data_IF_414572020243
#
_entry.id   IF_414572020243
#
_cell.length_a   1.000
_cell.length_b   1.000
_cell.length_c   1.000
_cell.angle_alpha   90.00
_cell.angle_beta   90.00
_cell.angle_gamma   90.00
#
_symmetry.space_group_name_H-M   'P 1'
#
loop_
_entity.id
_entity.type
_entity.pdbx_description
1 polymer ?
#
# COMPACT_ATOMS: atom_id res chain seq x y z
N UNK A 1 -14.73 15.09 30.78
CA UNK A 1 -16.43 15.10 30.91
C UNK A 1 -16.12 14.25 33.06
N UNK A 2 -16.76 14.95 33.49
CA UNK A 2 -16.46 14.38 34.78
C UNK A 2 -17.50 14.03 34.99
N UNK A 3 -17.78 12.27 35.75
CA UNK A 3 -18.78 12.14 36.49
C UNK A 3 -18.75 11.90 37.98
N UNK A 4 -19.38 13.06 38.23
CA UNK A 4 -20.08 12.77 39.96
C UNK A 4 -21.24 12.23 39.84
N UNK A 5 -20.99 11.25 40.77
CA UNK A 5 -22.12 10.14 41.57
C UNK A 5 -21.85 10.78 42.88
N UNK A 6 -23.40 11.00 43.54
CA UNK A 6 -24.43 11.59 44.44
C UNK A 6 -24.70 10.82 45.20
N UNK A 7 -24.43 10.34 46.19
CA UNK A 7 -25.43 9.78 47.38
C UNK A 7 -25.85 10.39 48.67
N UNK A 8 -26.81 9.60 49.19
CA UNK A 8 -27.29 10.94 50.02
C UNK A 8 -27.70 10.09 51.39
N UNK A 9 -27.68 10.67 52.26
CA UNK A 9 -27.76 10.82 54.16
C UNK A 9 -28.31 9.47 54.83
N UNK A 10 -27.88 9.51 55.29
CA UNK A 10 -28.55 8.68 57.15
C UNK A 10 -27.27 7.98 57.92
N UNK A 11 -27.02 8.12 58.67
CA UNK A 11 -27.38 9.40 60.17
C UNK A 11 -26.65 8.43 61.55
N UNK A 12 -26.08 9.60 62.27
CA UNK A 12 -25.82 9.92 63.91
C UNK A 12 -24.92 8.56 64.10
N UNK A 13 -24.04 9.18 65.24
CA UNK A 13 -22.68 8.99 66.46
C UNK A 13 -21.72 9.00 65.71
N UNK A 14 -21.15 10.37 67.47
CA UNK A 14 -20.02 10.59 67.60
C UNK A 14 -18.45 10.09 68.08
N UNK A 15 -17.67 10.60 67.36
CA UNK A 15 -16.31 10.57 68.16
C UNK A 15 -15.83 8.47 67.66
N UNK A 16 -14.31 9.16 67.04
CA UNK A 16 -12.67 8.89 67.10
C UNK A 16 -12.20 8.63 66.44
N UNK A 17 -10.45 8.73 66.80
CA UNK A 17 -9.58 9.28 65.75
C UNK A 17 -8.99 8.30 64.60
N UNK A 18 -7.91 8.44 64.23
CA UNK A 18 -6.96 7.45 63.71
C UNK A 18 -7.45 6.09 63.01
N UNK A 19 -7.05 6.25 61.44
CA UNK A 19 -6.14 5.97 60.55
C UNK A 19 -6.36 6.68 58.99
N UNK A 20 -5.31 7.15 58.61
CA UNK A 20 -5.23 7.45 57.45
C UNK A 20 -4.75 6.18 56.28
N UNK A 21 -5.54 5.71 55.85
CA UNK A 21 -5.33 4.69 54.75
C UNK A 21 -4.89 5.09 53.85
N UNK A 22 -3.90 5.29 53.78
CA UNK A 22 -3.03 5.64 52.33
C UNK A 22 -3.02 4.41 51.20
N UNK A 23 -4.06 4.23 50.79
CA UNK A 23 -4.33 3.15 49.56
C UNK A 23 -3.57 3.68 48.55
N UNK A 24 -2.41 2.81 48.74
CA UNK A 24 -1.17 2.72 47.56
C UNK A 24 -2.13 2.02 46.36
N UNK A 25 -2.45 2.86 45.25
CA UNK A 25 -3.28 2.14 44.18
C UNK A 25 -1.95 1.11 43.47
N UNK A 26 -1.52 0.20 43.92
CA UNK A 26 -0.57 -0.53 43.19
C UNK A 26 -0.28 -0.59 41.87
N UNK A 27 0.65 0.02 40.90
CA UNK A 27 0.69 -0.17 39.72
C UNK A 27 0.42 -1.65 39.27
N UNK A 28 0.45 -1.95 38.33
CA UNK A 28 0.09 -2.53 37.16
C UNK A 28 -0.70 -2.88 36.02
N UNK A 29 -1.11 -1.18 35.39
CA UNK A 29 -1.54 -1.73 33.89
C UNK A 29 -0.65 -2.18 33.23
N UNK A 30 -0.40 -3.16 33.37
CA UNK A 30 0.82 -4.50 32.46
C UNK A 30 0.91 -3.32 30.98
N UNK A 31 1.53 -3.02 30.59
CA UNK A 31 2.08 -2.72 29.42
C UNK A 31 2.11 -3.93 28.41
N UNK A 32 0.90 -3.74 27.67
CA UNK A 32 0.63 -5.37 26.73
C UNK A 32 1.43 -4.66 25.82
N UNK A 33 2.84 -5.76 26.20
CA UNK A 33 3.93 -5.87 25.23
C UNK A 33 3.26 -6.20 23.84
N UNK A 34 3.24 -5.32 22.73
CA UNK A 34 3.16 -6.18 20.95
C UNK A 34 4.26 -6.75 20.69
N UNK A 35 4.06 -7.65 20.44
CA UNK A 35 4.85 -8.88 19.80
C UNK A 35 5.35 -8.33 18.61
N UNK A 36 6.66 -8.01 18.37
CA UNK A 36 6.86 -7.60 17.03
C UNK A 36 7.20 -8.07 15.92
N UNK A 37 6.96 -9.80 16.82
CA UNK A 37 6.54 -10.65 15.04
C UNK A 37 5.85 -10.62 14.79
N UNK A 38 4.71 -9.80 14.61
CA UNK A 38 3.53 -9.22 14.36
C UNK A 38 3.66 -7.83 13.32
N UNK A 39 5.47 -7.91 13.10
CA UNK A 39 5.52 -6.95 11.94
C UNK A 39 5.04 -6.82 10.71
N UNK A 40 4.28 -8.27 10.14
CA UNK A 40 3.91 -8.59 9.14
C UNK A 40 3.38 -7.38 7.86
N UNK A 41 3.34 -7.89 7.07
CA UNK A 41 3.10 -7.03 6.01
C UNK A 41 2.06 -7.77 5.41
N UNK A 42 0.53 -7.30 5.46
CA UNK A 42 -0.86 -8.00 4.54
C UNK A 42 -0.57 -7.90 3.15
N UNK A 43 -0.77 -9.11 2.68
CA UNK A 43 -0.74 -9.49 1.03
C UNK A 43 -2.26 -10.13 0.78
N UNK A 44 -2.54 -9.01 -0.07
CA UNK A 44 -3.77 -9.65 -0.59
C UNK A 44 -3.47 -10.29 -2.26
N UNK A 45 -3.19 -11.85 -2.66
CA UNK A 45 -2.74 -11.67 -3.67
C UNK A 45 -3.96 -12.82 -4.13
N UNK A 46 -4.24 -12.93 -5.36
CA UNK A 46 -4.93 -14.04 -6.12
C UNK A 46 -4.35 -15.48 -6.40
N UNK A 47 -4.36 -16.66 -5.75
CA UNK A 47 -4.14 -17.88 -5.56
C UNK A 47 -3.91 -18.32 -4.55
N UNK A 48 -3.45 -19.46 -3.90
CA UNK A 48 -2.90 -20.13 -3.09
C UNK A 48 -1.52 -20.32 -2.55
N UNK A 49 -0.98 -19.64 -3.38
CA UNK A 49 0.68 -19.27 -3.11
C UNK A 49 1.62 -17.79 -3.60
N UNK A 50 2.43 -17.81 -2.86
CA UNK A 50 3.15 -16.57 -3.05
C UNK A 50 4.29 -17.35 -3.80
N UNK A 51 4.80 -18.54 -4.05
CA UNK A 51 6.11 -19.11 -4.22
C UNK A 51 6.09 -18.74 -5.51
N UNK A 52 6.88 -18.53 -6.21
CA UNK A 52 7.66 -18.59 -8.00
C UNK A 52 6.84 -17.04 -8.41
N UNK A 53 6.24 -16.15 -7.90
CA UNK A 53 6.09 -14.78 -7.96
C UNK A 53 7.34 -13.86 -7.54
N UNK A 54 8.06 -13.17 -8.66
CA UNK A 54 9.12 -12.55 -8.70
C UNK A 54 8.52 -11.07 -8.83
N UNK A 55 9.22 -9.98 -7.75
CA UNK A 55 8.62 -8.82 -7.70
C UNK A 55 9.54 -7.88 -8.63
N UNK A 56 8.84 -6.71 -9.38
CA UNK A 56 9.92 -5.67 -10.27
C UNK A 56 9.80 -4.43 -10.58
N UNK A 57 10.36 -3.41 -10.36
CA UNK A 57 10.03 -2.24 -10.95
C UNK A 57 10.12 -1.61 -12.35
N UNK A 58 9.21 -1.77 -12.61
CA UNK A 58 8.74 -0.92 -14.21
C UNK A 58 8.08 0.28 -14.28
N UNK A 59 7.75 1.00 -15.14
CA UNK A 59 7.49 1.89 -15.47
C UNK A 59 5.61 1.84 -15.91
N UNK A 60 5.11 2.41 -14.96
CA UNK A 60 3.97 2.49 -14.81
C UNK A 60 3.26 3.27 -16.22
N UNK A 61 2.22 2.68 -17.01
CA UNK A 61 1.94 2.99 -18.22
C UNK A 61 1.54 4.46 -18.78
N UNK A 62 0.83 5.00 -17.77
CA UNK A 62 0.44 6.06 -17.80
C UNK A 62 1.13 6.81 -17.30
N UNK A 63 1.76 6.93 -15.97
CA UNK A 63 2.28 8.44 -15.30
C UNK A 63 4.10 7.96 -15.47
N UNK A 64 4.31 7.33 -16.66
CA UNK A 64 5.86 7.05 -16.11
C UNK A 64 6.81 6.79 -15.26
N UNK A 65 6.33 7.04 -14.42
CA UNK A 65 7.01 6.80 -13.11
C UNK A 65 7.05 5.46 -12.49
N UNK A 66 8.35 5.23 -11.68
CA UNK A 66 8.58 3.52 -11.34
C UNK A 66 7.03 2.79 -10.37
N UNK A 67 6.98 2.08 -10.85
CA UNK A 67 6.02 1.04 -9.90
C UNK A 67 5.84 -0.15 -9.96
N UNK A 68 5.67 -1.19 -8.74
CA UNK A 68 5.98 -2.03 -8.70
C UNK A 68 5.05 -3.37 -9.24
N UNK A 69 5.86 -4.42 -9.77
CA UNK A 69 4.70 -5.58 -10.54
C UNK A 69 5.85 -6.57 -9.89
N UNK A 70 4.64 -8.04 -9.94
CA UNK A 70 4.84 -9.03 -9.85
C UNK A 70 4.65 -10.02 -11.11
N UNK A 71 5.22 -10.42 -11.69
CA UNK A 71 5.29 -11.22 -13.21
C UNK A 71 5.76 -12.49 -12.34
N UNK A 72 4.95 -13.89 -12.53
CA UNK A 72 5.10 -15.20 -13.06
C UNK A 72 5.37 -15.44 -14.69
N UNK A 73 5.33 -16.90 -14.55
CA UNK A 73 5.51 -17.15 -16.13
C UNK A 73 3.65 -17.10 -16.60
N UNK A 74 2.66 -17.12 -15.92
CA UNK A 74 1.17 -17.26 -16.34
C UNK A 74 0.53 -15.87 -16.16
N UNK A 75 1.06 -15.12 -14.87
CA UNK A 75 0.24 -13.81 -14.74
C UNK A 75 1.32 -12.54 -14.44
N UNK A 76 0.69 -11.17 -14.66
CA UNK A 76 1.30 -10.42 -14.48
C UNK A 76 0.71 -9.56 -13.31
N UNK A 77 0.83 -9.12 -12.59
CA UNK A 77 0.06 -8.67 -11.12
C UNK A 77 0.61 -6.91 -11.06
N UNK A 78 0.10 -5.83 -10.81
CA UNK A 78 0.66 -4.74 -10.57
C UNK A 78 0.21 -4.44 -8.33
N UNK A 79 1.39 -4.26 -8.38
CA UNK A 79 1.59 -4.26 -6.59
C UNK A 79 1.18 -2.80 -5.83
N UNK A 80 -0.76 -2.69 -5.56
CA UNK A 80 -0.61 -1.38 -4.96
C UNK A 80 -0.91 -1.48 -3.33
N UNK A 81 -0.24 -0.52 -3.00
CA UNK A 81 -0.36 -0.54 -1.69
C UNK A 81 -1.57 0.21 -1.22
N UNK A 82 -2.12 0.09 -0.47
CA UNK A 82 -4.00 0.87 0.02
C UNK A 82 -2.83 1.36 1.80
N UNK A 83 -3.08 2.27 1.53
CA UNK A 83 -2.40 3.59 3.02
C UNK A 83 -3.36 4.23 3.25
N UNK A 84 -3.51 4.12 4.79
CA UNK A 84 -5.39 5.24 5.22
C UNK A 84 -4.65 5.95 6.58
N UNK A 85 -4.62 7.14 6.23
CA UNK A 85 -4.40 7.72 8.48
C UNK A 85 -5.47 7.02 9.24
N UNK A 86 -4.77 7.23 9.85
CA UNK A 86 -5.47 6.49 11.49
C UNK A 86 -6.25 5.32 11.61
N UNK A 87 -5.62 4.33 10.74
CA UNK A 87 -5.73 2.72 10.56
C UNK A 87 -5.07 2.00 10.72
N UNK A 88 -5.50 1.16 12.06
CA UNK A 88 -4.65 0.00 12.42
C UNK A 88 -5.88 -1.17 12.32
N UNK A 89 -4.70 -3.06 12.61
CA UNK A 89 -5.05 -4.08 12.23
C UNK A 89 -4.71 -4.98 14.12
N UNK A 90 -6.11 -5.45 14.34
CA UNK A 90 -5.66 -6.09 15.94
C UNK A 90 -5.80 -7.59 15.09
N UNK A 91 -4.50 -8.17 15.14
CA UNK A 91 -4.02 -9.53 14.57
C UNK A 91 -3.50 -10.43 15.52
N UNK A 92 -4.05 -11.53 15.69
CA UNK A 92 -3.46 -12.43 16.55
C UNK A 92 -3.81 -11.56 18.37
N UNK A 93 -2.40 -11.16 18.79
CA UNK A 93 -2.42 -11.13 20.87
C UNK A 93 -1.76 -9.49 20.21
N UNK A 94 -1.58 -8.38 19.23
CA UNK A 94 -0.90 -7.72 18.67
C UNK A 94 -2.18 -6.38 17.26
N UNK A 95 -1.06 -5.37 18.04
CA UNK A 95 -1.83 -3.94 17.21
C UNK A 95 -1.02 -3.41 16.14
N UNK A 96 -1.17 -3.71 14.56
CA UNK A 96 -0.36 -3.42 13.81
C UNK A 96 -0.31 -1.84 13.51
N UNK A 97 0.03 -0.90 14.14
CA UNK A 97 -0.64 0.39 14.25
C UNK A 97 -0.67 0.92 12.48
N UNK A 98 0.29 0.47 11.70
CA UNK A 98 0.60 0.98 10.35
C UNK A 98 -0.74 0.66 9.00
N UNK A 99 -1.41 0.14 9.59
CA UNK A 99 -2.98 0.00 8.98
C UNK A 99 -3.11 -0.68 7.58
N UNK A 100 -1.96 -0.76 6.61
CA UNK A 100 -2.19 -0.68 5.37
C UNK A 100 -1.47 -2.10 5.10
N UNK A 101 -1.86 -2.68 3.73
CA UNK A 101 -1.99 -3.87 3.28
C UNK A 101 -1.66 -3.62 1.62
N UNK A 102 -1.32 -4.55 0.84
CA UNK A 102 -0.74 -4.48 -0.17
C UNK A 102 -1.59 -5.28 -0.70
N UNK A 103 -2.42 -5.24 -2.45
CA UNK A 103 -2.88 -5.79 -3.29
C UNK A 103 -2.01 -6.27 -4.57
N UNK A 104 -2.11 -7.56 -4.53
CA UNK A 104 -1.82 -8.03 -6.09
C UNK A 104 -2.76 -7.97 -7.15
N UNK A 105 -2.65 -6.51 -7.66
CA UNK A 105 -4.13 -6.73 -8.72
C UNK A 105 -3.46 -7.24 -10.44
N UNK A 106 -4.34 -8.36 -11.04
CA UNK A 106 -3.85 -8.48 -12.57
C UNK A 106 -4.14 -7.48 -13.35
N UNK A 107 -3.14 -7.53 -13.93
CA UNK A 107 -2.97 -6.93 -15.48
C UNK A 107 -3.04 -7.47 -16.79
N UNK A 108 -3.50 -7.19 -17.73
CA UNK A 108 -2.85 -7.57 -18.69
C UNK A 108 -1.78 -6.98 -19.71
N UNK A 109 -0.56 -7.86 -19.64
CA UNK A 109 0.52 -7.52 -20.14
C UNK A 109 0.89 -6.47 -20.82
N UNK A 110 0.09 -6.74 -21.91
CA UNK A 110 -0.18 -5.39 -23.08
C UNK A 110 0.18 -3.92 -22.88
N UNK A 111 -0.48 -3.79 -21.79
CA UNK A 111 -0.84 -2.74 -20.82
C UNK A 111 0.77 -1.94 -20.63
N UNK A 112 1.68 -2.95 -20.12
CA UNK A 112 3.06 -2.39 -20.38
C UNK A 112 3.97 -2.17 -21.11
N UNK A 113 3.03 -2.96 -22.45
CA UNK A 113 3.89 -2.83 -23.74
C UNK A 113 3.39 -1.49 -24.67
N UNK A 114 2.32 -1.17 -24.89
CA UNK A 114 1.64 -0.11 -25.15
C UNK A 114 3.07 1.31 -25.07
N UNK A 115 2.87 1.80 -24.42
CA UNK A 115 4.17 3.02 -24.07
C UNK A 115 5.53 3.24 -24.69
N UNK A 116 5.51 1.78 -24.99
CA UNK A 116 6.76 1.44 -25.68
C UNK A 116 7.13 1.40 -27.25
N UNK A 117 6.00 0.74 -27.68
CA UNK A 117 5.23 0.35 -29.01
C UNK A 117 4.96 2.09 -29.43
N UNK A 118 4.52 2.68 -28.83
CA UNK A 118 3.64 4.51 -28.90
C UNK A 118 4.68 5.38 -29.47
N UNK A 119 5.77 5.15 -28.59
CA UNK A 119 6.79 5.74 -28.41
C UNK A 119 7.73 5.47 -29.49
N UNK A 120 8.43 4.30 -30.18
CA UNK A 120 8.74 3.83 -31.30
C UNK A 120 8.65 4.16 -32.40
N UNK A 121 7.07 3.87 -32.41
CA UNK A 121 5.96 4.02 -33.93
C UNK A 121 6.39 5.45 -34.22
N UNK A 122 6.09 6.27 -33.55
CA UNK A 122 6.81 7.99 -33.88
C UNK A 122 8.18 7.99 -34.29
N UNK A 123 8.91 7.58 -34.09
CA UNK A 123 10.36 7.15 -34.98
C UNK A 123 10.22 7.00 -35.91
N UNK A 124 9.39 6.01 -36.27
CA UNK A 124 9.08 4.97 -37.49
C UNK A 124 8.65 5.78 -38.24
N UNK A 125 8.04 6.01 -37.91
CA UNK A 125 6.92 7.28 -39.28
C UNK A 125 8.03 8.11 -39.21
N UNK A 126 8.52 8.99 -38.41
CA UNK A 126 9.17 10.05 -38.84
C UNK A 126 10.85 9.54 -39.86
N UNK A 127 11.19 8.42 -39.50
CA UNK A 127 12.55 8.02 -40.58
C UNK A 127 12.25 7.70 -41.76
N UNK A 128 10.37 6.63 -42.27
CA UNK A 128 10.47 6.93 -43.38
C UNK A 128 9.75 8.01 -44.36
N UNK A 129 9.62 9.08 -43.36
CA UNK A 129 9.10 10.26 -43.78
C UNK A 129 10.27 11.27 -44.57
N UNK A 130 11.60 10.89 -43.60
CA UNK A 130 12.59 11.73 -43.52
C UNK A 130 13.68 10.95 -44.30
N UNK A 131 13.73 9.67 -44.75
CA UNK A 131 14.42 8.87 -45.73
C UNK A 131 13.58 8.73 -47.18
N UNK A 132 12.60 8.93 -47.18
CA UNK A 132 11.63 8.35 -48.43
C UNK A 132 11.01 10.12 -48.79
N UNK A 133 12.24 11.26 -49.29
CA UNK A 133 12.17 12.06 -49.97
C UNK A 133 11.94 11.26 -51.11
N UNK A 134 11.38 11.11 -51.77
CA UNK A 134 11.53 11.14 -53.62
C UNK A 134 12.34 12.89 -54.10
N UNK A 135 13.27 11.35 -55.01
CA UNK A 135 14.59 12.62 -55.66
C UNK A 135 13.36 12.94 -56.86
N UNK A 136 12.34 13.55 -57.12
CA UNK A 136 11.89 14.08 -58.16
C UNK A 136 13.27 14.50 -59.47
N UNK A 137 13.86 13.49 -59.62
CA UNK A 137 15.03 13.97 -60.68
C UNK A 137 15.32 12.73 -62.01
N UNK A 138 14.37 12.60 -62.80
CA UNK A 138 14.80 12.14 -64.13
C UNK A 138 14.05 12.80 -64.95
N UNK A 139 14.56 13.61 -65.45
CA UNK A 139 15.22 14.26 -67.15
C UNK A 139 13.71 14.05 -67.92
N UNK A 140 13.32 15.50 -68.52
CA UNK A 140 13.31 14.85 -70.39
C UNK A 140 13.72 14.44 -70.79
N UNK A 141 13.25 13.77 -71.79
CA UNK A 141 13.76 13.80 -73.10
C UNK A 141 12.88 12.34 -74.16
N UNK A 142 12.28 13.50 -75.22
CA UNK A 142 11.77 11.97 -76.51
C UNK A 142 10.22 11.38 -75.77
N UNK A 143 9.25 11.49 -76.87
CA UNK A 143 9.34 12.08 -78.27
C UNK A 143 8.05 12.95 -78.66
#
# INVERSE_FOLDING_TARGET
>A
MVSRTRTRRNSDGDEDAETVVEMEESEKTGEVKSDMSYDSKFIIAQGSSLAGKNLYFLRHPKSLSAALYVISNDSVEEVLRIDQPCRSFLYGESVISNGSFTVFSPIHPLFLVVPYILKNARVWFLFCFLFFHPTENSKMQNL
#
